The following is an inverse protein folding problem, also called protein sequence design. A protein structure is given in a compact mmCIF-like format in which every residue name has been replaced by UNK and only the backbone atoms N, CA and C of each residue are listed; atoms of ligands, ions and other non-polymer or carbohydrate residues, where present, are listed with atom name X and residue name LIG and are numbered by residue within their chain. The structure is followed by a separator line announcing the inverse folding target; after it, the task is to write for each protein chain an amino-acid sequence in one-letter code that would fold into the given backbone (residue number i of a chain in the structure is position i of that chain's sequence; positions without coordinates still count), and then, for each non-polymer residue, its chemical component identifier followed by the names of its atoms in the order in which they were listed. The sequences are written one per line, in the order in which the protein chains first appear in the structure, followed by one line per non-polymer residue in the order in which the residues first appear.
data_IF_118184139406
#
_entry.id   IF_118184139406
#
_cell.length_a   1.000
_cell.length_b   1.000
_cell.length_c   1.000
_cell.angle_alpha   90.00
_cell.angle_beta   90.00
_cell.angle_gamma   90.00
#
_symmetry.space_group_name_H-M   'P 1'
#
loop_
_entity.id
_entity.type
_entity.pdbx_description
1 polymer ?
#
# COMPACT_ATOMS: atom_id res chain seq x y z
N UNK A 1 -22.69 -1.97 -12.95
CA UNK A 1 -22.60 -2.87 -14.30
C UNK A 1 -21.00 -1.49 -14.10
N UNK A 2 -19.77 -2.05 -14.16
CA UNK A 2 -18.30 -1.31 -14.50
C UNK A 2 -18.04 -1.03 -16.01
N UNK A 3 -19.09 -0.88 -16.69
CA UNK A 3 -19.00 -1.14 -18.64
C UNK A 3 -17.59 -0.03 -18.98
N UNK A 4 -17.32 0.86 -18.32
CA UNK A 4 -16.45 1.64 -18.61
C UNK A 4 -14.89 1.65 -18.39
N UNK A 5 -14.97 0.87 -17.59
CA UNK A 5 -13.07 0.63 -17.46
C UNK A 5 -12.57 1.61 -16.65
N UNK A 6 -12.41 1.91 -15.10
CA UNK A 6 -11.66 2.86 -14.56
C UNK A 6 -10.54 2.39 -14.17
N UNK A 7 -9.63 3.08 -14.10
CA UNK A 7 -8.58 3.46 -13.60
C UNK A 7 -8.02 4.34 -12.61
N UNK A 8 -6.77 3.48 -11.70
CA UNK A 8 -5.81 4.58 -11.28
C UNK A 8 -4.79 4.77 -11.36
N UNK A 9 -3.90 5.70 -11.53
CA UNK A 9 -2.82 6.61 -11.35
C UNK A 9 -2.29 6.64 -10.27
N UNK A 10 -1.29 6.40 -10.28
CA UNK A 10 0.02 6.60 -8.99
C UNK A 10 1.41 6.24 -8.99
N UNK A 11 2.51 6.91 -8.93
CA UNK A 11 3.82 6.38 -8.71
C UNK A 11 4.34 5.48 -7.53
N UNK A 12 2.37 5.34 -6.46
CA UNK A 12 2.53 3.95 -6.00
C UNK A 12 2.81 4.67 -4.24
N UNK A 13 3.99 3.84 -3.99
CA UNK A 13 4.07 4.20 -2.37
C UNK A 13 5.57 3.91 -2.14
N UNK A 14 6.18 4.64 -1.31
CA UNK A 14 7.67 4.63 -0.36
C UNK A 14 7.80 4.20 0.70
N UNK A 15 8.12 3.50 1.67
CA UNK A 15 8.90 3.32 2.76
C UNK A 15 9.81 4.39 3.08
N UNK A 16 9.27 5.05 4.21
CA UNK A 16 10.08 6.37 4.68
C UNK A 16 10.93 5.99 5.99
N UNK A 17 9.83 4.74 6.41
CA UNK A 17 10.56 4.03 8.25
C UNK A 17 10.43 3.15 8.01
N UNK A 18 10.88 2.19 9.03
CA UNK A 18 10.83 0.65 8.97
C UNK A 18 11.29 0.18 10.70
N UNK A 19 10.56 -0.44 11.42
CA UNK A 19 10.62 -1.30 12.64
C UNK A 19 10.00 -2.23 12.68
N UNK A 20 11.18 -3.62 13.07
CA UNK A 20 10.49 -4.81 13.18
C UNK A 20 9.97 -4.81 14.25
N UNK A 21 8.66 -4.96 14.88
CA UNK A 21 8.08 -5.02 16.16
C UNK A 21 8.16 -6.60 16.66
N UNK A 22 7.92 -7.67 15.66
CA UNK A 22 7.84 -9.34 16.04
C UNK A 22 8.53 -9.81 15.12
N UNK A 23 9.39 -10.91 15.05
CA UNK A 23 9.95 -11.53 13.99
C UNK A 23 9.84 -13.79 14.69
N UNK A 24 9.68 -14.31 14.01
CA UNK A 24 9.90 -15.46 14.22
C UNK A 24 10.39 -16.10 12.72
N UNK A 25 10.83 -17.89 12.77
CA UNK A 25 11.52 -18.11 11.71
C UNK A 25 10.59 -18.04 10.28
N UNK A 26 9.29 -17.81 10.18
CA UNK A 26 8.87 -17.91 8.85
C UNK A 26 7.36 -16.30 8.99
N UNK A 27 7.16 -15.61 9.82
CA UNK A 27 6.44 -14.70 10.25
C UNK A 27 7.37 -13.32 10.89
N UNK A 28 6.93 -12.14 10.22
CA UNK A 28 7.62 -10.71 10.95
C UNK A 28 5.99 -10.04 10.97
N UNK A 29 5.90 -8.95 11.99
CA UNK A 29 5.57 -7.74 12.03
C UNK A 29 6.43 -6.42 12.18
N UNK A 30 5.92 -5.79 10.98
CA UNK A 30 7.00 -4.62 10.83
C UNK A 30 5.95 -3.36 10.79
N UNK A 31 6.12 -2.37 11.70
CA UNK A 31 5.46 -0.83 11.72
C UNK A 31 6.28 -0.13 11.22
N UNK A 32 6.04 0.25 9.79
CA UNK A 32 5.98 1.17 8.41
C UNK A 32 5.61 2.54 8.32
N UNK A 33 6.20 3.53 8.41
CA UNK A 33 5.87 4.78 8.15
C UNK A 33 5.82 4.48 6.49
N UNK A 34 4.97 4.66 5.66
CA UNK A 34 4.85 5.30 4.12
C UNK A 34 4.34 6.59 3.66
N UNK A 35 4.94 6.88 2.59
CA UNK A 35 4.40 7.85 1.86
C UNK A 35 3.12 7.15 0.73
N UNK A 36 2.06 8.02 -0.09
CA UNK A 36 1.65 7.09 -1.13
C UNK A 36 2.15 8.70 -1.65
N UNK A 37 2.23 8.36 -3.07
CA UNK A 37 2.63 9.30 -3.93
C UNK A 37 1.31 9.90 -4.22
N UNK A 38 0.84 11.39 -4.48
CA UNK A 38 -0.38 11.93 -5.34
C UNK A 38 -0.89 10.70 -6.20
N UNK A 39 -2.00 11.09 -6.81
CA UNK A 39 -2.62 9.90 -7.56
C UNK A 39 -3.80 10.43 -8.10
N UNK A 40 -4.51 9.70 -9.29
CA UNK A 40 -5.84 9.97 -9.76
C UNK A 40 -6.40 8.97 -10.25
N UNK A 41 -8.00 9.23 -9.50
CA UNK A 41 -9.09 7.56 -10.21
C UNK A 41 -9.60 8.37 -11.74
N UNK A 42 -9.65 7.72 -12.26
CA UNK A 42 -10.51 7.76 -13.56
C UNK A 42 -12.00 6.96 -13.25
N UNK A 43 -12.96 7.60 -13.22
CA UNK A 43 -14.35 6.58 -13.04
C UNK A 43 -14.46 5.99 -14.26
N UNK A 44 -14.27 6.28 -15.32
CA UNK A 44 -14.45 5.56 -16.76
C UNK A 44 -13.71 6.88 -17.67
N UNK A 45 -13.68 6.30 -18.44
CA UNK A 45 -12.75 7.10 -19.92
C UNK A 45 -12.96 8.66 -20.12
N UNK A 46 -14.10 8.78 -19.43
CA UNK A 46 -14.87 10.33 -20.19
C UNK A 46 -15.72 11.04 -18.64
N UNK A 47 -14.65 10.74 -17.94
CA UNK A 47 -15.42 11.68 -16.29
C UNK A 47 -14.05 12.47 -16.72
N UNK A 48 -14.36 13.58 -15.49
CA UNK A 48 -13.14 14.02 -14.74
C UNK A 48 -12.13 13.50 -13.99
N UNK A 49 -11.21 13.24 -13.59
CA UNK A 49 -10.41 12.05 -12.87
C UNK A 49 -10.72 13.26 -11.32
N UNK A 50 -10.76 11.94 -10.04
CA UNK A 50 -10.71 12.33 -8.68
C UNK A 50 -9.10 12.62 -8.36
N UNK A 51 -8.88 13.41 -7.78
CA UNK A 51 -7.02 13.59 -7.58
C UNK A 51 -7.40 13.93 -6.00
N UNK A 52 -5.99 13.11 -5.36
CA UNK A 52 -5.39 12.83 -4.81
C UNK A 52 -4.32 13.00 -3.99
N UNK A 53 -3.80 14.18 -3.27
CA UNK A 53 -2.74 14.50 -2.90
C UNK A 53 -1.63 13.40 -2.22
N UNK A 54 -0.52 13.41 -2.31
CA UNK A 54 0.70 12.79 -1.50
C UNK A 54 0.10 12.61 -0.02
N UNK A 55 0.27 11.68 0.64
CA UNK A 55 -0.20 11.33 2.21
C UNK A 55 0.29 10.85 2.77
N UNK A 56 0.46 10.38 4.27
CA UNK A 56 1.87 9.86 4.94
C UNK A 56 1.08 9.09 6.09
N UNK A 57 0.96 7.75 6.32
CA UNK A 57 0.63 6.83 7.22
C UNK A 57 1.25 5.90 7.85
N UNK A 58 1.17 5.44 9.07
CA UNK A 58 1.61 3.83 9.40
C UNK A 58 1.01 3.05 9.53
N UNK A 59 1.96 2.36 9.11
CA UNK A 59 0.93 1.14 8.61
C UNK A 59 1.68 -0.27 9.34
N UNK A 60 1.40 -1.62 9.45
CA UNK A 60 1.65 -2.87 9.95
C UNK A 60 1.84 -3.62 9.18
N UNK A 61 2.81 -3.87 8.61
CA UNK A 61 3.28 -4.96 7.70
C UNK A 61 3.08 -6.60 8.21
N UNK A 62 2.08 -7.52 7.74
CA UNK A 62 2.22 -8.87 8.46
C UNK A 62 3.27 -9.46 7.47
N UNK A 63 4.51 -10.37 7.38
CA UNK A 63 4.88 -10.55 6.74
C UNK A 63 5.12 -12.56 6.59
N UNK A 64 4.89 -12.90 6.03
CA UNK A 64 5.04 -14.63 5.86
C UNK A 64 6.30 -14.62 4.70
N UNK A 65 7.32 -15.70 5.20
CA UNK A 65 8.44 -16.33 4.52
C UNK A 65 7.75 -17.56 3.84
N UNK A 66 7.94 -17.42 2.17
CA UNK A 66 7.54 -18.53 1.36
C UNK A 66 8.65 -19.28 0.38
N UNK A 67 9.39 -20.35 0.59
CA UNK A 67 10.13 -20.64 -0.26
C UNK A 67 11.78 -19.72 -0.11
N UNK A 68 11.80 -19.38 1.12
CA UNK A 68 12.98 -19.02 1.58
C UNK A 68 12.56 -17.16 1.14
N UNK A 69 11.67 -16.93 0.63
CA UNK A 69 11.79 -15.21 0.44
C UNK A 69 10.69 -15.02 1.24
N UNK A 70 10.52 -13.49 1.90
CA UNK A 70 9.35 -12.77 2.30
C UNK A 70 8.56 -12.05 1.60
N UNK A 71 7.07 -12.42 1.90
CA UNK A 71 6.05 -11.71 1.25
C UNK A 71 5.07 -11.07 1.88
N UNK A 72 4.87 -9.88 1.62
CA UNK A 72 3.49 -8.79 1.88
C UNK A 72 2.40 -10.31 2.37
N UNK A 73 2.11 -10.29 3.39
CA UNK A 73 0.58 -11.08 3.49
C UNK A 73 -0.88 -10.40 4.00
N UNK A 74 -0.11 -9.02 4.70
CA UNK A 74 -1.50 -7.73 5.42
C UNK A 74 -0.44 -6.44 5.25
N UNK A 75 -1.22 -5.78 5.28
CA UNK A 75 -1.45 -4.16 5.25
C UNK A 75 -2.52 -3.90 6.51
N UNK A 76 -2.25 -3.48 7.22
CA UNK A 76 -3.07 -2.67 8.64
C UNK A 76 -2.53 -1.03 8.57
N UNK A 77 -3.69 -0.40 8.80
CA UNK A 77 -3.62 0.79 8.79
C UNK A 77 -3.59 1.75 10.17
N UNK A 78 -2.76 2.62 11.19
CA UNK A 78 -3.08 2.11 12.63
C UNK A 78 -3.73 3.65 12.33
N UNK A 79 -5.52 3.68 12.79
CA UNK A 79 -6.29 4.73 12.87
C UNK A 79 -5.79 6.22 13.45
#
# INVERSE_FOLDING_TARGET
MYGHGGHFETSGWTVLASRVAKQSRGRAEVSTGIEYAAGRTYPDASAEPVTYDAEKHVVVFKLVKENEVWRLAFIGYLS
#
